data_IF_989228591607
#
_entry.id   IF_989228591607
#
_cell.length_a   1.000
_cell.length_b   1.000
_cell.length_c   1.000
_cell.angle_alpha   90.00
_cell.angle_beta   90.00
_cell.angle_gamma   90.00
#
_symmetry.space_group_name_H-M   'P 1'
#
loop_
_entity.id
_entity.type
_entity.pdbx_description
1 polymer ?
#
# COMPACT_ATOMS: atom_id res chain seq x y z
N UNK A 1 30.97 -51.79 -41.13
CA UNK A 1 30.48 -51.86 -42.75
C UNK A 1 28.53 -51.70 -42.79
N UNK A 2 28.77 -51.21 -43.60
CA UNK A 2 27.04 -50.55 -44.15
C UNK A 2 26.43 -49.86 -43.68
N UNK A 3 26.49 -48.22 -44.52
CA UNK A 3 25.74 -47.82 -45.24
C UNK A 3 24.32 -47.46 -44.62
N UNK A 4 23.30 -46.63 -44.87
CA UNK A 4 23.47 -45.24 -46.12
C UNK A 4 22.04 -44.92 -45.72
N UNK A 5 21.64 -43.57 -45.64
CA UNK A 5 20.46 -43.11 -46.55
C UNK A 5 20.29 -41.45 -46.25
N UNK A 6 20.69 -40.76 -47.56
CA UNK A 6 20.47 -39.34 -47.29
C UNK A 6 18.77 -39.21 -47.00
N UNK A 7 18.37 -37.99 -46.29
CA UNK A 7 17.26 -37.41 -46.61
C UNK A 7 17.87 -35.44 -46.63
N UNK A 8 17.82 -35.03 -48.10
CA UNK A 8 17.81 -33.51 -47.84
C UNK A 8 16.51 -33.28 -47.95
N UNK A 9 16.19 -32.32 -46.69
CA UNK A 9 14.75 -31.17 -46.65
C UNK A 9 15.56 -29.47 -46.36
N UNK A 10 15.25 -28.58 -47.90
CA UNK A 10 15.33 -27.62 -47.56
C UNK A 10 14.50 -27.18 -46.66
N UNK A 11 14.82 -26.08 -45.57
CA UNK A 11 13.51 -25.44 -45.10
C UNK A 11 14.53 -23.99 -44.98
N UNK A 12 13.44 -22.88 -45.39
CA UNK A 12 14.03 -21.53 -46.06
C UNK A 12 14.26 -20.69 -45.13
N UNK A 13 15.19 -19.88 -44.74
CA UNK A 13 15.18 -18.61 -44.10
C UNK A 13 13.98 -17.73 -44.06
N UNK A 14 13.54 -17.61 -42.97
CA UNK A 14 12.41 -16.34 -42.72
C UNK A 14 12.33 -16.02 -41.38
N UNK A 15 12.77 -14.52 -41.44
CA UNK A 15 13.36 -13.69 -40.56
C UNK A 15 11.70 -13.20 -40.00
N UNK A 16 10.95 -12.78 -38.69
CA UNK A 16 10.13 -12.45 -38.66
C UNK A 16 10.51 -11.35 -37.95
N UNK A 17 9.78 -9.98 -38.78
CA UNK A 17 10.16 -8.85 -39.43
C UNK A 17 9.15 -7.89 -37.75
N UNK A 18 9.94 -7.04 -37.45
CA UNK A 18 9.20 -5.76 -36.12
C UNK A 18 7.74 -5.85 -35.92
N UNK A 19 7.01 -6.37 -34.83
CA UNK A 19 5.69 -5.35 -34.93
C UNK A 19 5.76 -4.01 -34.40
N UNK A 20 5.06 -3.31 -35.52
CA UNK A 20 4.85 -2.37 -35.78
C UNK A 20 4.07 -1.80 -34.50
N UNK A 21 4.84 -0.97 -33.98
CA UNK A 21 3.84 0.04 -32.04
C UNK A 21 2.86 0.21 -32.32
N UNK A 22 2.22 -0.76 -31.36
CA UNK A 22 0.64 -0.34 -31.11
C UNK A 22 0.88 0.87 -29.50
N UNK A 23 0.56 2.15 -29.94
CA UNK A 23 0.60 3.50 -29.42
C UNK A 23 -0.50 3.22 -28.72
N UNK A 24 -0.37 3.28 -26.87
CA UNK A 24 -1.79 3.23 -26.05
C UNK A 24 -2.48 4.39 -25.87
N UNK A 25 -4.13 4.28 -26.58
CA UNK A 25 -4.44 5.05 -26.44
C UNK A 25 -4.41 6.16 -25.39
N UNK A 26 -4.83 8.25 -25.10
CA UNK A 26 -4.74 8.34 -23.79
C UNK A 26 -5.66 7.68 -23.09
N UNK A 27 -5.15 7.50 -21.48
CA UNK A 27 -5.81 7.14 -20.53
C UNK A 27 -7.19 8.69 -20.34
N UNK A 28 -7.81 8.12 -20.16
CA UNK A 28 -9.74 8.91 -19.36
C UNK A 28 -8.77 9.77 -18.27
N UNK A 29 -8.94 11.01 -18.05
CA UNK A 29 -9.00 11.62 -16.68
C UNK A 29 -9.42 10.82 -15.56
N UNK A 30 -8.39 10.53 -14.47
CA UNK A 30 -9.09 9.83 -12.98
C UNK A 30 -10.39 10.60 -12.48
N UNK A 31 -11.27 9.60 -12.23
CA UNK A 31 -12.49 10.06 -11.57
C UNK A 31 -11.92 10.80 -10.39
N UNK A 32 -12.74 12.13 -9.97
CA UNK A 32 -12.39 12.86 -8.72
C UNK A 32 -12.33 12.11 -7.71
N UNK A 33 -11.28 12.08 -6.73
CA UNK A 33 -11.48 10.87 -5.84
C UNK A 33 -12.60 11.00 -4.66
N UNK A 34 -12.47 10.40 -3.59
CA UNK A 34 -13.36 10.16 -2.56
C UNK A 34 -13.14 11.42 -1.45
N UNK A 35 -13.10 12.02 -1.12
CA UNK A 35 -13.23 13.23 -0.09
C UNK A 35 -13.60 12.38 1.04
N UNK A 36 -13.00 12.42 1.74
CA UNK A 36 -13.49 11.46 3.73
C UNK A 36 -12.96 12.89 4.54
N UNK A 37 -13.81 13.76 5.14
CA UNK A 37 -13.93 14.49 6.37
C UNK A 37 -13.75 14.10 7.44
N UNK A 38 -13.28 14.52 8.60
CA UNK A 38 -13.50 14.91 9.80
C UNK A 38 -12.04 13.50 10.02
N UNK A 39 -11.32 12.91 9.25
CA UNK A 39 -10.04 11.84 9.93
C UNK A 39 -9.22 12.39 10.61
N UNK A 40 -9.34 11.75 11.65
CA UNK A 40 -7.95 12.50 12.73
C UNK A 40 -6.30 11.95 12.36
N UNK A 41 -5.69 12.55 12.10
CA UNK A 41 -4.33 12.14 11.47
C UNK A 41 -3.36 12.81 13.03
N UNK A 42 -2.50 11.62 13.20
CA UNK A 42 -1.40 11.38 14.61
C UNK A 42 -0.08 11.67 13.40
N UNK A 43 1.25 11.54 14.41
CA UNK A 43 2.09 11.39 13.54
C UNK A 43 3.27 10.34 14.41
N UNK A 44 3.63 9.58 13.75
CA UNK A 44 5.05 8.66 14.21
C UNK A 44 6.57 8.74 13.86
N UNK A 45 7.06 8.57 14.27
CA UNK A 45 8.75 7.99 14.05
C UNK A 45 9.33 6.74 14.14
N UNK A 46 10.37 5.89 13.30
CA UNK A 46 10.78 4.80 14.04
C UNK A 46 11.70 4.84 14.97
N UNK A 47 11.99 6.68 15.43
CA UNK A 47 13.08 6.40 16.31
C UNK A 47 12.26 6.18 17.59
N UNK A 48 11.01 6.36 18.02
CA UNK A 48 9.99 6.04 19.41
C UNK A 48 10.27 4.51 19.95
N UNK A 49 10.58 4.80 21.32
CA UNK A 49 11.11 3.61 21.90
C UNK A 49 10.23 2.52 21.59
N UNK A 50 9.04 2.17 21.49
CA UNK A 50 8.43 1.10 21.08
C UNK A 50 8.34 0.68 19.96
N UNK A 51 9.28 1.98 19.08
CA UNK A 51 9.44 0.96 17.67
C UNK A 51 11.02 0.60 17.30
N UNK A 52 12.05 0.90 17.74
CA UNK A 52 13.09 1.11 17.78
C UNK A 52 13.49 -0.83 17.13
N UNK A 53 12.86 -1.91 18.29
CA UNK A 53 12.97 -2.87 17.63
C UNK A 53 12.62 -3.21 16.29
N UNK A 54 11.82 -3.07 15.43
CA UNK A 54 11.19 -2.66 13.89
C UNK A 54 11.87 -2.17 12.62
N UNK A 55 12.90 -1.09 13.89
CA UNK A 55 13.63 -0.33 12.84
C UNK A 55 12.55 0.48 12.06
N UNK A 56 13.66 0.70 10.50
CA UNK A 56 12.78 1.91 9.40
C UNK A 56 12.01 1.04 8.44
N UNK A 57 11.03 -0.38 8.82
CA UNK A 57 10.10 -1.17 8.09
C UNK A 57 9.09 -0.94 8.68
N UNK A 58 7.93 -1.25 7.63
CA UNK A 58 6.63 -1.03 7.52
C UNK A 58 5.99 -2.57 8.17
N UNK A 59 4.46 -2.62 8.75
CA UNK A 59 4.22 -3.92 8.35
C UNK A 59 3.78 -4.53 7.63
N UNK A 60 4.29 -3.87 6.66
CA UNK A 60 3.15 -5.02 4.99
C UNK A 60 5.18 -5.09 4.62
N UNK A 61 6.08 -5.01 5.38
CA UNK A 61 7.57 -5.69 5.23
C UNK A 61 8.30 -4.49 4.27
N UNK A 62 7.86 -3.44 3.92
CA UNK A 62 8.89 -2.46 2.98
C UNK A 62 9.50 -1.58 3.95
N UNK A 63 10.61 -0.80 3.31
CA UNK A 63 10.63 0.53 4.21
C UNK A 63 10.37 1.48 4.07
N UNK A 64 10.33 1.92 5.34
CA UNK A 64 9.44 3.68 5.54
C UNK A 64 9.91 4.64 4.59
N UNK A 65 8.76 5.28 3.67
CA UNK A 65 8.97 6.25 2.41
C UNK A 65 8.70 7.62 3.01
N UNK A 66 10.11 8.03 2.56
CA UNK A 66 9.76 9.69 3.15
C UNK A 66 9.86 10.81 2.07
N UNK A 67 9.74 10.50 1.03
CA UNK A 67 9.84 11.28 -0.22
C UNK A 67 8.54 11.80 -0.77
N UNK A 68 8.38 12.07 -1.87
CA UNK A 68 6.62 12.85 -2.31
C UNK A 68 5.82 11.87 -1.92
N UNK A 69 6.08 9.88 -1.88
CA UNK A 69 5.00 9.29 -1.51
C UNK A 69 5.57 8.69 0.27
N UNK A 70 4.84 9.08 1.16
CA UNK A 70 5.25 8.58 2.16
C UNK A 70 4.36 7.84 3.18
N UNK A 71 4.88 6.58 3.94
CA UNK A 71 4.24 5.98 4.82
C UNK A 71 3.35 6.35 5.62
N UNK A 72 2.29 5.29 6.00
CA UNK A 72 1.02 5.97 6.83
C UNK A 72 0.69 4.70 7.68
N UNK A 73 -0.03 4.66 9.10
CA UNK A 73 -0.09 3.80 9.85
C UNK A 73 -1.82 4.34 9.76
N UNK A 74 -2.88 3.31 9.84
CA UNK A 74 -4.07 3.24 9.86
C UNK A 74 -4.44 1.51 10.25
N UNK A 75 -5.84 1.31 10.77
CA UNK A 75 -6.46 0.48 10.71
C UNK A 75 -6.79 -0.23 9.40
N UNK A 76 -6.23 -1.61 9.30
CA UNK A 76 -6.62 -1.77 7.79
C UNK A 76 -8.01 -2.58 7.02
N UNK A 77 -8.84 -2.08 8.07
CA UNK A 77 -10.19 -2.35 8.36
C UNK A 77 -11.01 -1.42 8.17
N UNK A 78 -10.52 0.26 8.05
CA UNK A 78 -11.18 1.11 7.76
C UNK A 78 -10.04 1.45 6.45
N UNK A 79 -8.63 1.68 6.64
CA UNK A 79 -8.16 1.91 5.25
C UNK A 79 -7.31 0.78 4.97
N UNK A 80 -7.73 0.10 4.01
CA UNK A 80 -6.94 -1.50 3.92
C UNK A 80 -5.51 -0.90 3.27
N UNK A 81 -5.12 -1.99 3.73
CA UNK A 81 -3.21 -1.96 3.07
C UNK A 81 -3.39 -1.51 1.51
N UNK A 82 -2.25 -0.38 1.06
CA UNK A 82 -2.15 0.11 -0.42
C UNK A 82 -3.41 1.26 -0.62
N UNK A 83 -3.82 1.69 0.72
CA UNK A 83 -4.56 2.96 0.22
C UNK A 83 -3.77 4.00 0.24
N UNK A 84 -4.03 4.91 -1.14
CA UNK A 84 -3.50 5.94 -1.20
C UNK A 84 -4.17 7.64 -1.02
N UNK A 85 -3.70 8.00 -0.06
CA UNK A 85 -4.65 9.18 0.17
C UNK A 85 -3.19 10.52 0.03
N UNK A 86 -3.85 11.97 -0.01
CA UNK A 86 -3.84 13.06 0.43
C UNK A 86 -4.45 13.91 1.25
N UNK A 87 -3.75 14.69 1.80
CA UNK A 87 -4.82 15.73 3.02
C UNK A 87 -4.52 16.74 2.21
N UNK A 88 -5.44 17.59 2.30
CA UNK A 88 -6.81 18.28 1.56
C UNK A 88 -5.92 20.03 1.73
N UNK A 89 -5.03 20.33 0.87
CA UNK A 89 -3.78 21.28 0.27
C UNK A 89 -2.94 20.95 0.74
N UNK A 90 -2.45 19.40 1.26
CA UNK A 90 -1.14 19.02 1.19
C UNK A 90 -0.56 18.66 -0.22
N UNK A 91 0.38 18.65 -0.67
CA UNK A 91 0.66 18.18 -1.66
C UNK A 91 1.41 16.87 -2.04
N UNK A 92 1.64 16.05 -0.75
CA UNK A 92 2.20 15.22 -0.12
C UNK A 92 1.25 13.87 -0.29
N UNK A 93 1.49 13.16 -1.49
CA UNK A 93 0.86 11.59 -1.41
C UNK A 93 1.11 10.96 0.01
N UNK A 94 0.14 10.09 0.53
CA UNK A 94 0.71 9.00 1.39
C UNK A 94 -0.17 7.46 0.95
N UNK A 95 0.77 6.62 1.30
CA UNK A 95 0.68 5.17 1.10
C UNK A 95 0.00 4.57 2.85
N UNK A 96 -1.25 3.82 2.97
CA UNK A 96 -1.05 3.43 4.40
C UNK A 96 -0.36 1.77 3.79
N UNK A 97 1.01 1.68 4.38
CA UNK A 97 1.69 0.35 4.43
C UNK A 97 2.15 -0.23 5.58
N UNK A 98 1.45 0.15 7.03
CA UNK A 98 1.91 0.43 8.33
C UNK A 98 0.11 0.28 9.20
N UNK A 99 0.57 -0.50 10.25
CA UNK A 99 -0.74 -0.02 11.14
C UNK A 99 0.18 -0.01 12.70
N UNK A 100 -1.16 0.39 13.72
CA UNK A 100 -0.98 0.14 14.93
C UNK A 100 -1.88 -0.15 15.55
N UNK A 101 -1.46 -0.53 17.47
CA UNK A 101 -2.70 -0.96 17.83
C UNK A 101 -3.70 0.03 18.40
N UNK A 102 -2.82 1.50 18.77
CA UNK A 102 -3.74 2.52 19.00
C UNK A 102 -5.14 2.84 17.59
N UNK A 103 -4.74 2.78 16.96
CA UNK A 103 -5.42 2.72 15.32
C UNK A 103 -6.70 1.98 15.00
N UNK A 104 -6.68 0.94 15.55
CA UNK A 104 -7.50 -0.07 15.19
C UNK A 104 -8.94 -0.20 15.82
N UNK A 105 -10.23 -0.17 15.10
CA UNK A 105 -11.74 0.69 15.32
C UNK A 105 -11.68 1.65 15.32
N UNK A 106 -10.51 2.91 15.03
CA UNK A 106 -10.66 4.45 14.76
C UNK A 106 -10.69 5.05 13.39
N UNK A 107 -11.46 6.24 13.22
CA UNK A 107 -10.72 6.87 11.93
C UNK A 107 -9.77 7.66 12.04
N UNK A 108 -8.48 7.02 12.56
CA UNK A 108 -7.14 7.88 12.67
C UNK A 108 -6.48 7.21 11.64
N UNK A 109 -5.50 7.77 11.14
CA UNK A 109 -4.59 7.66 10.11
C UNK A 109 -3.10 8.32 11.02
N UNK A 110 -2.47 8.05 11.31
CA UNK A 110 -0.84 7.84 11.78
C UNK A 110 0.26 8.58 10.27
N UNK A 111 0.70 9.00 10.45
CA UNK A 111 1.63 10.28 9.67
C UNK A 111 3.09 9.56 10.00
N UNK A 112 3.74 8.58 9.14
CA UNK A 112 5.41 8.40 9.48
C UNK A 112 5.87 10.04 8.85
N UNK A 113 6.67 10.30 9.92
CA UNK A 113 7.98 11.23 9.48
C UNK A 113 9.13 11.09 10.47
N UNK A 114 10.34 11.25 9.49
CA UNK A 114 11.77 10.45 9.64
C UNK A 114 12.28 10.95 10.86
N UNK A 115 12.00 12.60 11.73
CA UNK A 115 12.17 12.92 13.24
C UNK A 115 11.38 13.43 13.59
N UNK A 116 12.16 12.86 14.84
CA UNK A 116 11.14 13.41 16.23
C UNK A 116 10.52 15.11 16.08
N UNK A 117 11.22 15.99 15.65
CA UNK A 117 10.84 17.01 15.23
C UNK A 117 9.71 17.24 14.17
N UNK A 118 9.77 16.56 13.09
CA UNK A 118 9.20 16.47 11.88
C UNK A 118 7.43 16.61 12.42
N UNK A 119 7.62 15.35 13.21
CA UNK A 119 6.51 14.69 13.93
C UNK A 119 6.00 15.53 15.01
N UNK A 120 6.47 16.43 16.08
CA UNK A 120 6.38 17.09 16.65
C UNK A 120 5.78 18.38 16.16
N UNK A 121 6.16 18.84 15.45
CA UNK A 121 5.04 19.61 14.41
C UNK A 121 3.81 19.38 13.64
N UNK A 122 4.27 18.23 13.18
CA UNK A 122 2.38 17.70 12.74
C UNK A 122 1.91 17.74 13.82
N UNK A 123 2.06 16.77 14.65
CA UNK A 123 1.10 16.70 15.99
C UNK A 123 -0.46 15.83 16.01
N UNK A 124 -1.39 16.63 16.77
CA UNK A 124 -2.47 15.61 16.48
C UNK A 124 -3.67 16.87 15.88
N UNK A 125 -4.26 16.42 14.19
CA UNK A 125 -4.96 17.39 13.47
C UNK A 125 -6.24 16.74 13.28
N UNK A 126 -7.48 17.05 12.73
CA UNK A 126 -8.44 16.50 12.29
C UNK A 126 -8.78 17.15 10.73
N UNK A 127 -8.54 16.50 10.25
CA UNK A 127 -8.12 16.68 8.18
C UNK A 127 -9.17 16.29 8.01
N UNK A 128 -9.52 16.89 6.16
CA UNK A 128 -10.39 15.88 4.89
C UNK A 128 -9.23 15.38 4.43
N UNK A 129 -9.59 14.23 3.67
CA UNK A 129 -8.55 13.30 3.04
C UNK A 129 -8.92 13.45 1.74
N UNK A 130 -8.24 13.20 0.65
CA UNK A 130 -9.06 12.77 -0.95
C UNK A 130 -8.34 11.81 -0.76
N UNK A 131 -9.41 10.70 -0.87
CA UNK A 131 -8.60 9.03 -1.42
C UNK A 131 -8.69 8.99 -3.66
N UNK A 132 -6.61 9.25 -3.40
CA UNK A 132 -6.21 8.28 -4.71
C UNK A 132 -6.85 7.09 -5.30
N UNK A 133 -6.92 6.16 -4.54
CA UNK A 133 -7.01 4.98 -4.55
C UNK A 133 -7.06 4.27 -3.33
N UNK A 134 -8.18 2.92 -3.53
CA UNK A 134 -8.11 2.49 -2.17
C UNK A 134 -7.38 1.43 -1.94
N UNK A 135 -6.78 1.07 -1.23
CA UNK A 135 -6.28 -0.21 -1.02
C UNK A 135 -7.10 -1.68 -1.00
N UNK A 136 -6.43 -2.81 -0.54
CA UNK A 136 -7.34 -3.95 -0.82
C UNK A 136 -7.45 -4.74 0.74
N UNK A 137 -8.85 -4.85 0.65
CA UNK A 137 -9.18 -5.83 1.82
C UNK A 137 -8.81 -7.06 2.07
N UNK A 138 -8.71 -7.81 1.18
CA UNK A 138 -8.23 -9.24 0.74
C UNK A 138 -6.53 -9.26 1.26
N UNK A 139 -5.97 -8.37 0.28
CA UNK A 139 -4.51 -7.98 0.53
C UNK A 139 -4.11 -7.69 2.25
N UNK A 140 -5.01 -6.79 2.63
CA UNK A 140 -5.07 -6.58 4.03
C UNK A 140 -4.98 -8.15 4.92
N UNK A 141 -6.13 -8.58 4.57
CA UNK A 141 -6.60 -9.84 5.48
C UNK A 141 -5.18 -11.42 5.25
N UNK A 142 -5.24 -11.36 4.13
CA UNK A 142 -3.86 -12.58 3.98
C UNK A 142 -2.62 -11.97 4.46
N UNK A 143 -1.96 -10.44 5.03
CA UNK A 143 -1.26 -10.45 5.86
C UNK A 143 -1.56 -10.15 7.51
N UNK A 144 -2.58 -9.96 7.62
CA UNK A 144 -3.40 -9.92 8.95
C UNK A 144 -3.32 -11.56 9.76
N UNK A 145 -3.86 -11.99 8.77
CA UNK A 145 -4.27 -13.35 9.08
C UNK A 145 -3.30 -14.69 9.64
N UNK A 146 -1.93 -14.86 9.36
CA UNK A 146 -0.28 -15.56 9.56
C UNK A 146 -0.20 -14.70 11.13
N UNK A 147 -0.82 -13.54 11.17
CA UNK A 147 0.05 -12.97 12.59
C UNK A 147 -1.58 -12.62 13.61
N UNK A 148 -2.60 -13.65 13.19
CA UNK A 148 -3.68 -13.72 14.33
C UNK A 148 -2.87 -14.10 15.33
N UNK A 149 -2.08 -14.73 15.66
CA UNK A 149 -1.69 -15.41 17.35
C UNK A 149 -0.83 -14.14 17.69
N UNK A 150 -0.07 -13.19 17.11
CA UNK A 150 0.63 -12.26 17.81
C UNK A 150 0.56 -10.98 18.29
N UNK A 151 -1.07 -10.73 18.48
CA UNK A 151 -1.65 -9.78 18.98
C UNK A 151 -3.14 -9.43 19.02
N UNK A 152 -3.53 -9.13 20.04
CA UNK A 152 -5.30 -8.94 20.17
C UNK A 152 -6.01 -7.90 18.91
N UNK A 153 -4.96 -6.42 18.62
CA UNK A 153 -5.45 -5.89 17.94
C UNK A 153 -5.44 -6.38 16.16
N UNK A 154 -4.43 -7.37 15.95
CA UNK A 154 -4.92 -8.02 14.64
C UNK A 154 -5.84 -8.87 14.28
N UNK A 155 -6.60 -9.68 15.43
CA UNK A 155 -7.55 -10.32 15.17
C UNK A 155 -8.62 -9.93 15.36
N UNK A 156 -8.91 -8.29 16.01
CA UNK A 156 -10.10 -7.94 15.58
C UNK A 156 -9.96 -6.98 14.57
N UNK A 157 -8.63 -6.72 13.92
CA UNK A 157 -8.86 -6.16 12.49
C UNK A 157 -9.48 -7.55 11.65
N UNK A 158 -9.21 -8.67 12.08
CA UNK A 158 -9.56 -9.69 11.35
C UNK A 158 -10.79 -10.09 11.06
N UNK A 159 -11.67 -9.93 12.44
CA UNK A 159 -12.98 -10.04 12.85
C UNK A 159 -13.61 -8.79 12.19
N UNK A 160 -13.93 -7.72 12.19
CA UNK A 160 -14.06 -6.52 11.29
C UNK A 160 -14.05 -6.28 9.42
N UNK A 161 -12.71 -7.29 8.93
CA UNK A 161 -12.76 -7.40 7.61
C UNK A 161 -14.06 -8.35 7.35
N UNK A 162 -14.04 -9.47 8.21
CA UNK A 162 -15.17 -10.22 8.35
C UNK A 162 -16.43 -10.19 7.78
N UNK A 163 -16.53 -9.18 9.25
CA UNK A 163 -18.30 -8.43 9.16
C UNK A 163 -18.31 -7.68 7.83
N UNK A 164 -17.10 -6.90 7.41
CA UNK A 164 -17.47 -6.42 6.24
C UNK A 164 -17.88 -7.13 4.99
N UNK A 165 -17.41 -8.41 4.58
CA UNK A 165 -17.56 -8.77 3.60
C UNK A 165 -18.47 -9.67 3.71
N UNK A 166 -19.70 -9.81 5.16
CA UNK A 166 -20.92 -10.17 5.47
C UNK A 166 -21.91 -9.30 5.23
N UNK A 167 -21.72 -7.92 4.91
CA UNK A 167 -22.57 -6.77 5.00
C UNK A 167 -22.70 -6.67 3.61
#
# INVERSE_FOLDING_TARGET
>A
MKQLLLLACLLAASHPASAVDARPAPAAPPSPGTVISGVKTTAYTHSESDHIGYGARTAAGTQLRTGQVRSAAADWSVFPLGTVFRINGDSTVYVVDDYGSALVGTRTIDLYKPTRDAMNRWGRRTVSIEILKWGSWSKSLAVLKPRATKARHVREMITRLALRAAA
#
